data_IF_756043230337
#
_entry.id   IF_756043230337
#
_cell.length_a   1.000
_cell.length_b   1.000
_cell.length_c   1.000
_cell.angle_alpha   90.00
_cell.angle_beta   90.00
_cell.angle_gamma   90.00
#
_symmetry.space_group_name_H-M   'P 1'
#
loop_
_entity.id
_entity.type
_entity.pdbx_description
1 polymer ?
#
# COMPACT_ATOMS: atom_id res chain seq x y z
N UNK A 1 99.98 46.03 -34.08
CA UNK A 1 99.03 45.23 -34.08
C UNK A 1 97.85 44.19 -33.18
N UNK A 2 99.73 43.04 -32.48
CA UNK A 2 98.68 42.63 -31.38
C UNK A 2 97.84 43.15 -30.06
N UNK A 3 97.79 44.13 -30.06
CA UNK A 3 96.92 44.36 -28.94
C UNK A 3 95.50 44.53 -28.95
N UNK A 4 95.14 44.80 -30.62
CA UNK A 4 93.68 45.19 -31.25
C UNK A 4 93.69 43.39 -30.77
N UNK A 5 93.85 42.68 -31.79
CA UNK A 5 93.95 41.21 -32.02
C UNK A 5 93.66 40.71 -30.52
N UNK A 6 93.91 40.85 -29.31
CA UNK A 6 94.30 40.70 -28.17
C UNK A 6 92.89 41.07 -27.23
N UNK A 7 92.58 42.23 -27.63
CA UNK A 7 90.84 42.71 -27.24
C UNK A 7 89.79 42.02 -27.96
N UNK A 8 89.86 41.70 -29.08
CA UNK A 8 88.73 41.55 -30.24
C UNK A 8 88.60 39.97 -29.85
N UNK A 9 89.30 38.96 -29.48
CA UNK A 9 89.31 37.97 -28.93
C UNK A 9 88.62 37.71 -27.60
N UNK A 10 89.52 38.42 -27.05
CA UNK A 10 88.67 38.76 -25.37
C UNK A 10 87.14 39.35 -25.42
N UNK A 11 86.78 39.94 -26.43
CA UNK A 11 85.28 40.24 -26.73
C UNK A 11 84.32 39.17 -27.17
N UNK A 12 85.26 38.23 -27.98
CA UNK A 12 84.33 37.20 -28.27
C UNK A 12 83.90 36.36 -27.68
N UNK A 13 85.39 35.76 -27.15
CA UNK A 13 85.24 34.58 -25.87
C UNK A 13 84.23 35.15 -24.58
N UNK A 14 84.43 36.57 -24.44
CA UNK A 14 83.00 37.10 -23.18
C UNK A 14 81.97 36.90 -23.77
N UNK A 15 81.82 37.16 -24.90
CA UNK A 15 80.21 37.21 -26.00
C UNK A 15 79.89 35.36 -25.71
N UNK A 16 80.79 34.57 -26.48
CA UNK A 16 80.35 33.02 -26.25
C UNK A 16 80.16 32.40 -24.43
N UNK A 17 80.74 32.95 -23.96
CA UNK A 17 80.42 32.96 -22.17
C UNK A 17 79.46 32.93 -21.76
N UNK A 18 78.78 34.58 -22.04
CA UNK A 18 77.69 34.63 -21.98
C UNK A 18 76.13 34.11 -22.93
N UNK A 19 76.12 33.97 -24.05
CA UNK A 19 75.65 33.53 -24.64
C UNK A 19 75.20 31.83 -24.16
N UNK A 20 76.29 31.01 -23.76
CA UNK A 20 76.38 29.70 -23.07
C UNK A 20 75.96 30.48 -21.94
N UNK A 21 75.84 31.26 -21.39
CA UNK A 21 75.06 31.33 -19.73
C UNK A 21 73.94 30.93 -19.98
N UNK A 22 73.26 32.31 -20.78
CA UNK A 22 71.92 32.62 -21.26
C UNK A 22 71.27 31.52 -21.80
N UNK A 23 72.07 30.49 -22.42
CA UNK A 23 71.29 29.40 -23.20
C UNK A 23 70.96 27.97 -21.98
N UNK A 24 72.16 27.98 -20.92
CA UNK A 24 71.80 26.87 -20.01
C UNK A 24 70.89 27.47 -18.69
N UNK A 25 70.85 28.97 -19.02
CA UNK A 25 69.48 29.69 -17.75
C UNK A 25 68.02 28.90 -18.32
N UNK A 26 67.82 29.42 -19.99
CA UNK A 26 67.09 29.04 -20.77
C UNK A 26 66.34 28.30 -20.81
N UNK A 27 67.66 26.92 -21.09
CA UNK A 27 67.16 25.51 -20.58
C UNK A 27 66.73 25.07 -18.98
N UNK A 28 67.55 25.70 -18.22
CA UNK A 28 66.52 25.63 -16.97
C UNK A 28 65.40 25.77 -16.68
N UNK A 29 65.42 27.01 -17.09
CA UNK A 29 63.90 27.67 -16.76
C UNK A 29 62.60 26.56 -17.63
N UNK A 30 63.20 26.00 -18.65
CA UNK A 30 62.43 25.65 -19.31
C UNK A 30 61.87 24.51 -18.85
N UNK A 31 62.97 23.52 -18.63
CA UNK A 31 62.98 22.41 -17.95
C UNK A 31 61.98 22.32 -16.54
N UNK A 32 62.32 23.42 -15.68
CA UNK A 32 61.27 24.24 -14.57
C UNK A 32 59.80 24.04 -14.61
N UNK A 33 59.52 25.08 -15.93
CA UNK A 33 58.52 25.32 -16.21
C UNK A 33 57.78 24.06 -16.60
N UNK A 34 58.42 23.29 -17.67
CA UNK A 34 57.62 21.91 -17.97
C UNK A 34 57.78 20.89 -17.12
N UNK A 35 58.22 20.55 -15.92
CA UNK A 35 57.95 19.69 -14.13
C UNK A 35 57.21 20.55 -13.76
N UNK A 36 56.90 21.90 -13.67
CA UNK A 36 55.28 22.68 -12.73
C UNK A 36 54.54 22.30 -13.29
N UNK A 37 54.29 22.19 -15.00
CA UNK A 37 53.23 21.75 -16.00
C UNK A 37 52.65 20.54 -15.59
N UNK A 38 53.72 19.74 -16.14
CA UNK A 38 53.18 18.30 -15.54
C UNK A 38 52.80 17.78 -14.18
N UNK A 39 53.16 18.36 -13.25
CA UNK A 39 53.32 17.95 -11.79
C UNK A 39 51.65 18.77 -11.98
N UNK A 40 51.65 19.79 -12.36
CA UNK A 40 49.93 20.47 -11.93
C UNK A 40 48.80 19.84 -12.72
N UNK A 41 49.21 19.23 -14.00
CA UNK A 41 48.35 18.40 -14.81
C UNK A 41 48.55 16.77 -14.31
N UNK A 42 49.11 16.70 -13.74
CA UNK A 42 49.18 15.12 -12.85
C UNK A 42 48.06 15.69 -11.60
N UNK A 43 48.15 16.48 -10.77
CA UNK A 43 47.17 16.57 -9.77
C UNK A 43 45.46 16.69 -10.25
N UNK A 44 45.71 17.88 -11.22
CA UNK A 44 44.24 17.93 -11.79
C UNK A 44 43.54 16.57 -12.37
N UNK A 45 44.44 15.34 -12.90
CA UNK A 45 43.97 14.66 -13.38
C UNK A 45 43.70 13.59 -12.16
N UNK A 46 44.19 13.54 -11.23
CA UNK A 46 44.32 12.95 -10.14
C UNK A 46 42.84 13.60 -9.44
N UNK A 47 42.37 14.46 -8.92
CA UNK A 47 41.64 14.89 -8.29
C UNK A 47 40.73 14.98 -9.22
N UNK A 48 40.64 14.69 -10.88
CA UNK A 48 39.14 14.61 -11.83
C UNK A 48 38.46 13.00 -11.28
N UNK A 49 39.76 12.04 -11.32
CA UNK A 49 39.23 10.71 -11.36
C UNK A 49 38.84 10.38 -9.98
N UNK A 50 38.98 10.90 -8.24
CA UNK A 50 38.67 10.93 -7.51
C UNK A 50 37.01 11.75 -7.43
N UNK A 51 37.03 12.69 -7.85
CA UNK A 51 35.88 13.21 -8.13
C UNK A 51 35.16 12.50 -8.67
N UNK A 52 35.23 11.79 -9.87
CA UNK A 52 34.49 10.93 -11.04
C UNK A 52 34.08 9.47 -10.12
N UNK A 53 35.40 9.24 -9.42
CA UNK A 53 34.82 7.89 -8.21
C UNK A 53 33.65 8.12 -7.10
N UNK A 54 33.84 9.18 -6.71
CA UNK A 54 33.11 9.69 -5.30
C UNK A 54 31.64 9.97 -6.03
N UNK A 55 31.33 10.54 -7.67
CA UNK A 55 30.34 10.51 -8.06
C UNK A 55 29.38 9.67 -8.23
N UNK A 56 30.36 8.31 -8.53
CA UNK A 56 29.77 7.36 -9.17
C UNK A 56 29.46 6.58 -8.17
N UNK A 57 30.40 6.09 -6.93
CA UNK A 57 29.54 5.68 -5.38
C UNK A 57 28.72 5.92 -5.10
N UNK A 58 28.54 7.31 -5.19
CA UNK A 58 27.21 7.99 -4.88
C UNK A 58 25.98 7.64 -5.83
N UNK A 59 25.83 7.65 -6.99
CA UNK A 59 24.91 7.13 -7.58
C UNK A 59 24.56 6.05 -7.65
N UNK A 60 25.52 4.95 -7.70
CA UNK A 60 25.07 3.45 -7.89
C UNK A 60 24.60 3.49 -6.29
N UNK A 61 24.70 3.80 -4.34
CA UNK A 61 23.90 3.85 -3.84
C UNK A 61 22.32 4.82 -4.06
N UNK A 62 22.19 5.79 -4.50
CA UNK A 62 21.12 5.75 -4.83
C UNK A 62 20.34 5.11 -5.45
N UNK A 63 21.01 4.73 -7.03
CA UNK A 63 20.36 3.49 -7.99
C UNK A 63 19.82 2.31 -6.82
N UNK A 64 20.88 2.06 -5.91
CA UNK A 64 20.58 0.37 -5.06
C UNK A 64 18.99 0.99 -4.41
N UNK A 65 19.52 2.09 -3.28
CA UNK A 65 18.14 2.19 -2.58
C UNK A 65 16.58 2.78 -3.51
N UNK A 66 16.70 3.24 -4.33
CA UNK A 66 15.73 3.38 -5.66
C UNK A 66 14.85 2.20 -5.90
N UNK A 67 16.00 1.02 -6.15
CA UNK A 67 15.52 -0.10 -6.68
C UNK A 67 14.56 -1.16 -5.48
N UNK A 68 15.71 -0.88 -4.60
CA UNK A 68 15.12 -1.40 -2.85
C UNK A 68 13.39 -0.91 -2.27
N UNK A 69 13.35 0.65 -2.62
CA UNK A 69 12.18 1.15 -2.15
C UNK A 69 11.11 0.49 -3.85
N UNK A 70 11.10 0.44 -4.66
CA UNK A 70 10.67 -0.16 -5.58
C UNK A 70 10.04 -1.64 -5.26
N UNK A 71 11.43 -2.55 -5.20
CA UNK A 71 10.90 -4.18 -4.66
C UNK A 71 9.97 -3.78 -3.72
N UNK A 72 10.35 -3.03 -2.20
CA UNK A 72 9.15 -2.87 -1.22
C UNK A 72 8.02 -2.26 -1.67
N UNK A 73 7.85 -1.82 -2.64
CA UNK A 73 6.15 -0.97 -3.04
C UNK A 73 5.51 -2.11 -3.96
N UNK A 74 6.30 -2.93 -5.08
CA UNK A 74 5.56 -3.90 -5.60
C UNK A 74 5.22 -5.27 -5.12
N UNK A 75 6.10 -5.21 -3.62
CA UNK A 75 5.20 -6.60 -3.21
C UNK A 75 4.41 -6.32 -1.84
N UNK A 76 4.43 -5.21 -1.52
CA UNK A 76 3.12 -4.75 -1.07
C UNK A 76 1.83 -4.43 -1.46
N UNK A 77 2.41 -3.56 -2.94
CA UNK A 77 0.93 -4.13 -3.97
C UNK A 77 0.23 -5.47 -4.02
N UNK A 78 1.49 -6.15 -4.53
CA UNK A 78 0.81 -7.79 -5.00
C UNK A 78 0.30 -8.00 -3.59
N UNK A 79 1.01 -8.11 -2.50
CA UNK A 79 0.38 -8.17 -0.72
C UNK A 79 -1.31 -7.55 -0.74
N UNK A 80 -1.65 -6.34 -1.09
CA UNK A 80 -2.90 -5.42 -1.01
C UNK A 80 -3.86 -6.31 -2.12
N UNK A 81 -3.16 -6.47 -2.87
CA UNK A 81 -4.11 -7.45 -4.62
C UNK A 81 -4.39 -8.79 -3.83
N UNK A 82 -3.61 -9.15 -3.60
CA UNK A 82 -3.91 -10.80 -2.36
C UNK A 82 -5.34 -10.88 -1.39
N UNK A 83 -5.17 -9.50 -0.66
CA UNK A 83 -6.10 -9.43 -0.03
C UNK A 83 -7.30 -8.73 0.15
N UNK A 84 -7.49 -7.97 -1.21
CA UNK A 84 -8.19 -7.59 -1.70
C UNK A 84 -9.04 -8.98 -2.53
N UNK A 85 -8.92 -9.54 -3.21
CA UNK A 85 -9.18 -10.98 -3.68
C UNK A 85 -10.00 -11.78 -2.37
N UNK A 86 -8.86 -11.77 -1.45
CA UNK A 86 -9.53 -12.73 -0.28
C UNK A 86 -11.06 -12.12 -0.01
N UNK A 87 -11.40 -11.04 0.59
CA UNK A 87 -12.57 -9.90 0.93
C UNK A 87 -13.75 -10.18 -0.40
N UNK A 88 -12.88 -9.98 -1.72
CA UNK A 88 -13.98 -10.45 -2.89
C UNK A 88 -14.80 -11.79 -2.90
N UNK A 89 -13.78 -12.96 -2.62
CA UNK A 89 -14.24 -14.34 -2.36
C UNK A 89 -14.95 -14.49 -1.24
N UNK A 90 -14.66 -13.79 -0.06
CA UNK A 90 -15.64 -13.93 1.24
C UNK A 90 -16.87 -13.31 1.11
N UNK A 91 -16.87 -12.37 0.37
CA UNK A 91 -18.49 -11.30 -0.04
C UNK A 91 -19.16 -12.30 -1.34
N UNK A 92 -18.03 -13.30 -2.33
CA UNK A 92 -19.06 -14.21 -2.95
C UNK A 92 -19.43 -15.49 -2.84
N UNK A 93 -18.91 -15.64 -1.48
CA UNK A 93 -19.26 -16.63 -0.81
C UNK A 93 -20.44 -16.61 0.61
N UNK A 94 -20.41 -15.39 0.79
CA UNK A 94 -21.52 -15.17 1.46
C UNK A 94 -23.03 -14.92 0.43
N UNK A 95 -22.97 -14.26 -0.41
CA UNK A 95 -23.79 -13.97 -1.71
C UNK A 95 -24.33 -15.70 -2.13
N UNK A 96 -23.37 -16.95 -2.32
CA UNK A 96 -23.83 -17.88 -2.95
C UNK A 96 -23.86 -18.84 -1.96
N UNK A 97 -24.07 -18.59 -0.89
CA UNK A 97 -24.30 -19.68 0.34
C UNK A 97 -25.90 -20.43 -0.06
N UNK A 98 -25.93 -21.82 0.32
CA UNK A 98 -26.87 -22.15 0.27
C UNK A 98 -28.30 -21.45 1.35
N UNK A 99 -29.46 -21.69 0.64
CA UNK A 99 -31.02 -20.73 0.67
C UNK A 99 -31.26 -20.97 2.13
N UNK A 100 -30.75 -22.15 2.21
CA UNK A 100 -31.25 -22.13 4.49
C UNK A 100 -30.60 -21.45 5.22
N UNK A 101 -29.06 -21.21 4.63
CA UNK A 101 -27.81 -20.82 5.77
C UNK A 101 -27.74 -19.48 5.61
N UNK A 102 -28.34 -19.26 3.97
CA UNK A 102 -28.44 -17.44 3.91
C UNK A 102 -29.65 -17.08 4.26
N UNK A 103 -30.92 -17.83 4.50
CA UNK A 103 -32.18 -17.10 5.79
C UNK A 103 -31.91 -16.92 6.96
N UNK A 104 -30.98 -18.02 7.55
CA UNK A 104 -30.72 -17.95 8.70
C UNK A 104 -29.89 -16.98 9.46
N UNK A 105 -28.81 -16.62 8.13
CA UNK A 105 -27.73 -15.58 8.53
C UNK A 105 -28.04 -14.13 8.15
N UNK A 106 -29.46 -13.87 7.64
CA UNK A 106 -30.23 -12.92 7.18
C UNK A 106 -31.06 -12.48 8.80
N UNK A 107 -31.80 -13.53 8.79
CA UNK A 107 -32.53 -13.66 10.07
C UNK A 107 -32.07 -13.26 10.96
N UNK A 108 -30.90 -13.51 11.38
CA UNK A 108 -29.81 -13.53 12.68
C UNK A 108 -29.39 -11.80 12.81
N UNK A 109 -28.99 -11.10 11.63
CA UNK A 109 -28.75 -9.84 10.94
C UNK A 109 -29.87 -8.91 11.54
N UNK A 110 -30.81 -9.77 10.89
CA UNK A 110 -32.02 -8.77 11.15
C UNK A 110 -32.47 -8.48 12.51
N UNK A 111 -32.52 -9.66 13.18
CA UNK A 111 -32.69 -9.67 14.92
C UNK A 111 -32.24 -8.43 15.69
N UNK A 112 -30.63 -8.60 15.06
CA UNK A 112 -29.61 -7.55 15.60
C UNK A 112 -29.39 -6.68 15.59
N UNK A 113 -29.95 -5.86 14.17
CA UNK A 113 -30.40 -4.80 13.62
C UNK A 113 -31.40 -4.14 13.85
N UNK A 114 -32.45 -4.73 14.18
CA UNK A 114 -33.86 -4.66 14.80
C UNK A 114 -33.65 -3.84 16.46
N UNK A 115 -34.47 -2.69 16.24
CA UNK A 115 -34.34 -1.72 17.32
C UNK A 115 -35.50 -1.57 18.06
N UNK A 116 -36.53 -1.29 17.03
CA UNK A 116 -37.96 -1.28 17.61
C UNK A 116 -38.91 -2.65 17.09
N UNK A 117 -38.62 -3.24 16.12
CA UNK A 117 -39.27 -4.26 15.84
C UNK A 117 -40.31 -3.96 14.77
N UNK A 118 -40.18 -2.89 14.32
CA UNK A 118 -41.56 -2.35 13.30
C UNK A 118 -40.36 -2.12 11.69
N UNK A 119 -39.60 -1.69 11.68
CA UNK A 119 -38.53 -1.80 10.59
C UNK A 119 -38.87 -2.55 9.39
N UNK A 120 -38.95 -1.82 8.05
CA UNK A 120 -39.14 -2.66 6.96
C UNK A 120 -37.94 -2.72 6.27
N UNK A 121 -37.97 -4.23 5.26
CA UNK A 121 -36.21 -4.71 5.03
C UNK A 121 -36.27 -4.65 3.57
N UNK A 122 -35.51 -4.15 3.08
CA UNK A 122 -35.14 -3.77 2.07
C UNK A 122 -34.26 -4.49 0.95
N UNK A 123 -34.60 -5.37 -0.04
CA UNK A 123 -33.46 -6.52 0.00
C UNK A 123 -33.11 -5.82 -1.88
N UNK A 124 -32.63 -6.85 -2.16
CA UNK A 124 -32.12 -6.83 -3.62
C UNK A 124 -33.11 -7.47 -4.66
N UNK A 125 -33.69 -6.95 -6.04
CA UNK A 125 -34.54 -7.10 -6.79
C UNK A 125 -34.57 -9.09 -6.17
N UNK A 126 -33.71 -9.48 -6.57
CA UNK A 126 -33.34 -10.81 -6.53
C UNK A 126 -33.97 -11.65 -5.64
N UNK A 127 -33.31 -11.03 -4.31
CA UNK A 127 -33.47 -11.95 -2.80
C UNK A 127 -34.52 -11.55 -2.17
N UNK A 128 -35.30 -10.40 -2.61
CA UNK A 128 -36.32 -10.15 -2.08
C UNK A 128 -37.78 -11.21 -2.71
N UNK A 129 -37.63 -11.42 -4.10
CA UNK A 129 -38.32 -12.63 -4.64
C UNK A 129 -37.39 -14.14 -3.93
N UNK A 130 -36.71 -14.35 -3.71
CA UNK A 130 -36.17 -16.04 -3.45
C UNK A 130 -36.29 -16.29 -1.22
N UNK A 131 -35.83 -14.96 -0.76
CA UNK A 131 -35.55 -15.50 0.38
C UNK A 131 -36.27 -13.95 1.50
N UNK A 132 -37.11 -13.02 0.97
CA UNK A 132 -37.17 -11.96 1.74
C UNK A 132 -38.34 -12.15 2.41
N UNK A 133 -39.61 -12.96 1.72
CA UNK A 133 -40.50 -13.75 3.15
C UNK A 133 -40.20 -14.37 4.25
N UNK A 134 -39.04 -15.22 3.66
CA UNK A 134 -38.55 -16.37 4.81
C UNK A 134 -37.70 -15.53 5.47
N UNK A 135 -37.77 -14.47 5.47
CA UNK A 135 -36.96 -13.96 6.68
C UNK A 135 -37.38 -13.04 7.31
N UNK A 136 -38.59 -11.92 6.82
CA UNK A 136 -39.23 -11.81 7.23
C UNK A 136 -40.08 -12.31 8.39
N UNK A 137 -40.76 -13.22 8.19
CA UNK A 137 -41.09 -14.67 9.01
C UNK A 137 -40.64 -14.91 9.99
N UNK A 138 -39.23 -15.45 9.66
CA UNK A 138 -38.21 -16.29 10.57
C UNK A 138 -37.61 -15.28 11.42
N UNK A 139 -37.52 -14.31 10.97
CA UNK A 139 -36.96 -12.95 12.03
C UNK A 139 -38.38 -12.54 12.94
N UNK A 140 -39.55 -12.31 12.33
CA UNK A 140 -40.58 -11.96 13.23
C UNK A 140 -40.99 -13.18 14.50
N UNK A 141 -41.08 -14.52 14.08
CA UNK A 141 -41.04 -15.70 14.73
C UNK A 141 -39.95 -15.94 16.09
N UNK A 142 -38.85 -15.64 15.86
CA UNK A 142 -38.28 -15.12 16.79
C UNK A 142 -38.27 -13.96 17.85
N UNK A 143 -38.24 -12.94 17.01
CA UNK A 143 -38.68 -11.22 17.89
C UNK A 143 -40.08 -12.27 18.65
N UNK A 144 -40.60 -13.06 18.80
CA UNK A 144 -41.93 -13.28 19.32
C UNK A 144 -41.82 -14.61 20.51
N UNK A 145 -40.27 -15.19 19.89
CA UNK A 145 -40.22 -16.33 20.81
C UNK A 145 -39.47 -15.96 21.92
N UNK A 146 -38.12 -15.04 21.52
CA UNK A 146 -36.67 -14.12 22.54
C UNK A 146 -36.13 -15.11 22.28
N UNK A 147 -36.00 -15.84 21.17
CA UNK A 147 -34.91 -17.17 20.91
C UNK A 147 -34.45 -17.07 19.22
N UNK A 148 -33.15 -16.34 19.03
CA UNK A 148 -32.69 -16.28 18.24
C UNK A 148 -32.07 -17.58 17.35
N UNK A 149 -32.19 -17.29 16.28
CA UNK A 149 -31.79 -18.95 15.38
C UNK A 149 -30.31 -19.40 15.52
N UNK A 150 -30.00 -20.44 16.03
CA UNK A 150 -28.84 -21.30 15.72
C UNK A 150 -28.17 -20.98 14.28
N UNK A 151 -27.10 -20.38 14.30
CA UNK A 151 -26.10 -20.67 13.41
C UNK A 151 -25.53 -22.49 12.86
N UNK A 152 -25.70 -22.83 11.55
CA UNK A 152 -25.01 -24.11 11.73
C UNK A 152 -23.94 -24.14 11.53
N UNK A 153 -23.14 -24.84 11.73
CA UNK A 153 -21.92 -25.44 12.70
C UNK A 153 -20.92 -25.12 11.55
N UNK A 154 -21.06 -25.20 10.06
CA UNK A 154 -20.01 -24.47 8.92
C UNK A 154 -20.04 -23.15 9.38
N UNK A 155 -20.73 -22.19 9.16
CA UNK A 155 -21.44 -20.95 9.78
C UNK A 155 -20.51 -20.45 10.92
N UNK A 156 -20.50 -21.00 11.99
CA UNK A 156 -20.17 -20.82 13.24
C UNK A 156 -19.48 -21.09 13.51
N UNK A 157 -18.12 -22.20 12.97
CA UNK A 157 -16.89 -22.50 13.45
C UNK A 157 -15.86 -21.70 12.18
N UNK A 158 -16.55 -21.21 11.20
CA UNK A 158 -16.07 -20.35 10.46
C UNK A 158 -14.90 -18.63 10.62
N UNK A 159 -14.41 -18.74 10.30
CA UNK A 159 -13.50 -17.29 10.82
C UNK A 159 -14.73 -16.31 10.51
N UNK A 160 -15.58 -16.19 9.55
CA UNK A 160 -16.53 -15.75 8.98
C UNK A 160 -17.58 -15.48 10.01
N UNK A 161 -17.83 -16.48 10.36
CA UNK A 161 -19.08 -16.94 11.46
C UNK A 161 -19.00 -16.10 12.70
N UNK A 162 -17.45 -16.52 13.51
CA UNK A 162 -17.13 -15.50 14.55
C UNK A 162 -17.27 -14.27 14.45
N UNK A 163 -16.72 -13.64 13.63
CA UNK A 163 -16.78 -12.53 12.75
C UNK A 163 -17.88 -11.82 12.82
N UNK A 164 -19.07 -12.41 12.33
CA UNK A 164 -20.26 -12.26 11.99
C UNK A 164 -21.00 -11.51 13.70
N UNK A 165 -20.48 -13.01 14.90
CA UNK A 165 -21.15 -12.77 15.98
C UNK A 165 -20.02 -12.05 16.87
N UNK A 166 -19.20 -11.32 16.50
CA UNK A 166 -18.33 -10.22 17.36
C UNK A 166 -19.17 -8.82 16.91
N UNK A 167 -19.43 -8.75 15.81
CA UNK A 167 -20.18 -7.82 15.16
C UNK A 167 -21.32 -7.04 15.71
N UNK A 168 -22.04 -8.14 16.17
CA UNK A 168 -23.61 -8.40 16.62
C UNK A 168 -23.57 -8.40 18.21
N UNK A 169 -22.64 -8.47 19.21
CA UNK A 169 -22.39 -8.96 20.79
C UNK A 169 -22.35 -7.41 21.28
N UNK A 170 -22.48 -6.18 20.49
CA UNK A 170 -22.42 -5.17 21.15
C UNK A 170 -24.02 -4.05 21.78
N UNK A 171 -24.94 -4.38 20.90
CA UNK A 171 -26.04 -4.12 21.44
C UNK A 171 -27.26 -5.13 21.79
N UNK A 172 -27.32 -6.43 22.37
CA UNK A 172 -28.44 -6.45 22.78
C UNK A 172 -29.41 -5.65 23.87
N UNK A 173 -30.02 -4.89 23.03
CA UNK A 173 -30.94 -4.25 23.83
C UNK A 173 -32.56 -5.42 23.66
N UNK A 174 -32.88 -5.54 24.41
CA UNK A 174 -34.50 -6.42 24.39
C UNK A 174 -35.29 -5.15 24.27
N UNK A 175 -35.50 -5.86 23.13
CA UNK A 175 -36.65 -5.04 22.06
C UNK A 175 -38.54 -5.56 22.84
N UNK A 176 -38.75 -5.54 23.46
CA UNK A 176 -40.20 -5.12 24.26
C UNK A 176 -41.00 -4.42 23.62
N UNK A 177 -40.96 -4.51 21.88
CA UNK A 177 -41.68 -3.69 20.71
C UNK A 177 -43.31 -4.60 20.59
N UNK A 178 -43.88 -4.61 20.15
CA UNK A 178 -45.92 -4.99 19.95
C UNK A 178 -45.13 -4.97 18.10
N UNK A 179 -44.13 -4.73 17.48
CA UNK A 179 -44.56 -4.83 16.37
C UNK A 179 -43.98 -5.57 15.26
N UNK A 180 -44.18 -5.79 13.87
CA UNK A 180 -43.66 -7.00 13.37
C UNK A 180 -42.61 -6.46 12.20
N UNK A 181 -41.47 -6.71 11.79
CA UNK A 181 -40.54 -6.20 10.67
C UNK A 181 -41.33 -6.41 9.15
N UNK A 182 -41.26 -5.94 8.55
CA UNK A 182 -42.19 -5.92 7.24
C UNK A 182 -40.93 -6.21 6.28
N UNK A 183 -41.83 -6.69 4.97
CA UNK A 183 -41.27 -6.20 3.79
C UNK A 183 -40.93 -5.52 2.59
N UNK A 184 -40.35 -4.67 2.54
CA UNK A 184 -40.47 -3.18 1.81
C UNK A 184 -40.92 -3.72 0.31
N UNK A 185 -41.89 -2.97 -0.48
CA UNK A 185 -41.53 -2.94 -1.91
C UNK A 185 -40.89 -2.37 -2.48
N UNK A 186 -40.19 -1.38 -2.00
CA UNK A 186 -38.81 -0.89 -2.56
C UNK A 186 -37.87 -2.15 -2.35
N UNK A 187 -36.83 -2.05 -3.39
CA UNK A 187 -35.80 -2.83 -4.01
C UNK A 187 -34.72 -1.69 -4.08
N UNK A 188 -33.66 -2.46 -3.42
CA UNK A 188 -32.12 -1.35 -3.91
C UNK A 188 -31.18 -2.47 -4.62
N UNK A 189 -30.04 -1.74 -5.08
CA UNK A 189 -29.25 -2.83 -5.98
C UNK A 189 -27.75 -2.88 -5.06
N UNK A 190 -27.93 -3.93 -4.33
CA UNK A 190 -27.49 -4.45 -3.58
C UNK A 190 -27.03 -5.97 -3.39
N UNK A 191 -25.53 -6.26 -3.40
CA UNK A 191 -25.48 -7.83 -3.56
C UNK A 191 -25.53 -9.04 -3.08
N UNK A 192 -26.32 -8.64 -1.43
CA UNK A 192 -26.40 -9.75 -0.79
C UNK A 192 -26.81 -8.55 0.44
N UNK A 193 -27.88 -9.48 1.34
CA UNK A 193 -28.17 -8.94 2.34
C UNK A 193 -29.53 -7.89 2.56
N UNK A 194 -29.35 -6.69 3.69
CA UNK A 194 -30.48 -5.64 3.46
C UNK A 194 -30.33 -4.80 3.84
N UNK A 195 -31.12 -3.63 3.90
CA UNK A 195 -31.07 -2.69 4.12
C UNK A 195 -32.61 -2.64 5.20
N UNK A 196 -32.29 -1.95 6.39
CA UNK A 196 -33.78 -2.10 7.78
C UNK A 196 -33.77 -0.64 7.47
N UNK A 197 -35.03 -0.42 7.39
CA UNK A 197 -35.71 1.32 7.72
C UNK A 197 -36.56 1.22 8.51
N UNK A 198 -36.57 2.66 9.62
CA UNK A 198 -37.45 2.83 10.30
C UNK A 198 -37.54 4.03 10.54
N UNK A 199 -38.90 4.70 9.86
CA UNK A 199 -38.99 6.55 9.63
C UNK A 199 -37.71 6.92 8.83
N UNK A 200 -37.09 7.70 9.34
CA UNK A 200 -35.89 8.57 8.78
C UNK A 200 -34.58 7.82 9.09
N UNK A 201 -34.35 6.37 10.26
CA UNK A 201 -33.29 5.81 10.27
C UNK A 201 -32.86 4.18 9.22
N UNK A 202 -32.42 4.51 8.79
CA UNK A 202 -31.50 3.54 8.01
C UNK A 202 -30.59 2.75 8.20
N UNK A 203 -30.67 1.32 8.44
CA UNK A 203 -29.25 0.72 8.95
C UNK A 203 -29.17 -0.33 7.98
N UNK A 204 -27.69 0.02 7.70
CA UNK A 204 -27.30 -0.91 5.91
C UNK A 204 -26.80 -1.74 6.47
N UNK A 205 -27.68 -3.40 6.35
CA UNK A 205 -26.88 -4.67 6.67
C UNK A 205 -26.39 -5.45 5.35
N UNK A 206 -26.64 -4.68 4.24
CA UNK A 206 -26.17 -5.17 2.62
C UNK A 206 -24.42 -5.51 2.90
N UNK A 207 -23.87 -7.02 2.45
CA UNK A 207 -22.61 -7.92 2.79
C UNK A 207 -21.55 -6.65 2.59
N UNK A 208 -21.86 -6.13 0.74
CA UNK A 208 -20.28 -5.32 1.01
C UNK A 208 -20.35 -3.98 1.96
N UNK A 209 -21.16 -3.76 2.67
CA UNK A 209 -20.97 -2.87 3.53
C UNK A 209 -20.65 -3.54 4.96
N UNK A 210 -20.88 -4.54 5.08
CA UNK A 210 -20.26 -5.21 6.10
C UNK A 210 -18.96 -5.44 6.10
N UNK A 211 -18.66 -5.86 4.95
CA UNK A 211 -17.24 -6.86 4.75
C UNK A 211 -16.19 -5.79 4.78
N UNK A 212 -16.87 -4.56 4.22
CA UNK A 212 -15.94 -3.32 3.87
C UNK A 212 -15.49 -2.98 5.34
N UNK A 213 -16.55 -2.56 6.37
CA UNK A 213 -16.25 -2.16 7.40
C UNK A 213 -15.33 -3.36 8.19
N UNK A 214 -15.46 -4.23 8.06
CA UNK A 214 -14.88 -5.15 9.16
C UNK A 214 -13.36 -5.61 8.59
N UNK A 215 -13.26 -5.33 7.09
CA UNK A 215 -11.73 -5.14 6.18
C UNK A 215 -11.19 -4.56 7.04
N UNK A 216 -10.90 -3.59 7.29
CA UNK A 216 -10.08 -2.72 8.45
C UNK A 216 -9.62 -3.07 9.77
N UNK A 217 -10.51 -4.17 10.29
CA UNK A 217 -9.95 -4.30 11.60
C UNK A 217 -9.75 -6.03 11.74
N UNK A 218 -9.91 -6.83 10.30
CA UNK A 218 -9.34 -8.02 10.26
C UNK A 218 -8.24 -8.26 9.43
N UNK A 219 -7.93 -7.07 8.57
CA UNK A 219 -6.87 -6.52 7.61
C UNK A 219 -5.57 -7.41 8.13
N UNK A 220 -5.10 -7.49 9.02
CA UNK A 220 -4.05 -7.39 9.92
C UNK A 220 -4.23 -9.29 10.41
N UNK A 221 -5.14 -9.63 10.67
CA UNK A 221 -5.23 -11.16 11.10
C UNK A 221 -5.08 -12.10 9.70
N UNK A 222 -6.34 -11.39 8.61
CA UNK A 222 -5.63 -12.30 7.36
C UNK A 222 -4.51 -12.10 6.32
N UNK A 223 -4.03 -11.13 6.84
CA UNK A 223 -2.57 -11.00 6.15
C UNK A 223 -1.25 -11.89 7.00
N UNK A 224 -1.53 -12.22 8.31
CA UNK A 224 -0.80 -12.96 9.39
C UNK A 224 -1.17 -14.32 8.92
N UNK A 225 -2.43 -14.81 8.00
CA UNK A 225 -2.83 -15.59 7.62
C UNK A 225 -2.00 -16.27 6.59
N UNK A 226 -2.32 -15.44 5.32
CA UNK A 226 -2.05 -15.29 4.00
C UNK A 226 -0.18 -15.13 3.18
N UNK A 227 0.49 -14.41 4.94
CA UNK A 227 1.66 -14.16 4.67
C UNK A 227 2.48 -14.36 5.61
N UNK A 228 2.84 -16.01 6.47
CA UNK A 228 3.58 -16.17 7.38
C UNK A 228 4.94 -15.51 7.47
#
# INVERSE_FOLDING_TARGET
MEGIEKITAKIIQDSEAEVTRILEETERKARSIGEEAQAQADREREEILARGRRTADERLERLKSAAQMERRKLELAAKQEVLAEAFDLALEKLCTMPEQEYVALLTKLALEASSTGREQLIFSPQDRSRVGKQVVVAANEALVKGVAPELPEAISESKVGSFLGKVVNSTAAMVTGTGLLTLSEETRPIKGGFIMVDGDIEVNCAFETLVRLQREKLEKEVAGVLFP
#
